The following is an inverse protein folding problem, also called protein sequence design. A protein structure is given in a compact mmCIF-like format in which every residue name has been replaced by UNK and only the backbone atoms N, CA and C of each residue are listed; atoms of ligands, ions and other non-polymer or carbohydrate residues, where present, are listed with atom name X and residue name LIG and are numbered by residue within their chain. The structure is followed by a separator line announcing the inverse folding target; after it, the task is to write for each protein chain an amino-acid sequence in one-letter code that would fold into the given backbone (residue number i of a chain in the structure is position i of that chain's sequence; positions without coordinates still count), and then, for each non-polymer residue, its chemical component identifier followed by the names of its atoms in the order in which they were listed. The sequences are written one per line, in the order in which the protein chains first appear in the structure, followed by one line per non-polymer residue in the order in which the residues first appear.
data_IF_610178609183
#
_entry.id   IF_610178609183
#
_cell.length_a   1.000
_cell.length_b   1.000
_cell.length_c   1.000
_cell.angle_alpha   90.00
_cell.angle_beta   90.00
_cell.angle_gamma   90.00
#
_symmetry.space_group_name_H-M   'P 1'
#
loop_
_entity.id
_entity.type
_entity.pdbx_description
1 polymer ?
#
# COMPACT_ATOMS: atom_id res chain seq x y z
N UNK A 1 41.52 -37.14 13.81
CA UNK A 1 40.83 -36.19 12.99
C UNK A 1 39.77 -36.78 12.13
N UNK A 2 39.03 -36.54 12.00
CA UNK A 2 37.51 -37.22 11.48
C UNK A 2 37.14 -35.99 10.89
N UNK A 3 37.19 -36.03 9.28
CA UNK A 3 36.30 -35.14 8.71
C UNK A 3 34.81 -35.69 8.67
N UNK A 4 34.21 -34.69 9.39
CA UNK A 4 32.57 -34.75 8.67
C UNK A 4 32.50 -34.23 7.61
N UNK A 5 32.93 -34.69 6.33
CA UNK A 5 31.87 -34.08 5.35
C UNK A 5 30.73 -34.03 5.26
N UNK A 6 29.90 -32.79 5.52
CA UNK A 6 28.21 -32.39 5.31
C UNK A 6 28.40 -32.76 4.32
N UNK A 7 27.51 -33.70 3.45
CA UNK A 7 26.47 -33.49 2.19
C UNK A 7 25.59 -32.25 2.25
N UNK A 8 26.61 -31.10 1.62
CA UNK A 8 26.01 -29.93 1.40
C UNK A 8 25.18 -30.30 0.31
N UNK A 9 24.20 -29.47 0.29
CA UNK A 9 23.16 -29.93 -0.95
C UNK A 9 23.60 -28.71 -1.90
N UNK A 10 23.96 -28.88 -3.61
CA UNK A 10 24.70 -28.09 -4.52
C UNK A 10 23.89 -27.05 -4.30
N UNK A 11 24.05 -25.47 -4.37
CA UNK A 11 23.32 -24.34 -4.19
C UNK A 11 23.19 -24.09 -5.32
N UNK A 12 22.98 -24.53 -6.21
CA UNK A 12 21.43 -24.45 -7.66
C UNK A 12 20.33 -25.17 -7.34
N UNK A 13 20.52 -26.48 -6.72
CA UNK A 13 19.55 -27.18 -5.62
C UNK A 13 18.58 -26.22 -4.97
N UNK A 14 19.33 -25.70 -3.85
CA UNK A 14 18.74 -24.77 -3.05
C UNK A 14 18.01 -23.76 -3.16
N UNK A 15 18.79 -22.90 -4.58
CA UNK A 15 18.29 -22.29 -4.74
C UNK A 15 16.90 -22.36 -5.70
N UNK A 16 16.93 -23.35 -6.62
CA UNK A 16 15.53 -24.35 -6.96
C UNK A 16 14.18 -24.26 -5.82
N UNK A 17 14.60 -24.81 -4.34
CA UNK A 17 14.12 -25.39 -3.63
C UNK A 17 13.87 -23.99 -2.95
N UNK A 18 14.37 -22.48 -2.67
CA UNK A 18 13.82 -21.50 -2.29
C UNK A 18 12.91 -20.50 -3.30
N UNK A 19 13.15 -20.85 -4.85
CA UNK A 19 12.40 -20.15 -5.59
C UNK A 19 10.59 -21.14 -5.48
N UNK A 20 10.67 -22.05 -4.66
CA UNK A 20 9.42 -22.42 -4.40
C UNK A 20 8.59 -22.48 -3.53
N UNK A 21 9.90 -21.79 -2.32
CA UNK A 21 8.94 -21.90 -0.57
C UNK A 21 8.23 -20.15 -0.93
N UNK A 22 6.87 -20.48 -0.17
CA UNK A 22 6.48 -18.92 0.06
C UNK A 22 7.41 -17.76 0.68
N UNK A 23 7.39 -16.61 0.12
CA UNK A 23 8.45 -15.44 0.65
C UNK A 23 8.07 -14.96 2.04
N UNK A 24 6.73 -15.36 2.97
CA UNK A 24 6.75 -15.25 4.11
C UNK A 24 7.98 -16.51 5.24
N UNK A 25 7.63 -17.44 4.39
CA UNK A 25 8.97 -18.60 5.05
C UNK A 25 10.10 -18.16 4.29
N UNK A 26 10.44 -17.93 3.95
CA UNK A 26 11.68 -17.62 3.44
C UNK A 26 11.94 -16.32 4.48
N UNK A 27 11.16 -15.23 4.80
CA UNK A 27 11.73 -14.29 6.03
C UNK A 27 12.12 -14.85 7.25
N UNK A 28 11.56 -16.19 7.40
CA UNK A 28 11.57 -16.93 8.66
C UNK A 28 13.13 -17.28 8.51
N UNK A 29 13.09 -18.02 7.24
CA UNK A 29 14.57 -18.66 7.34
C UNK A 29 15.88 -17.88 7.50
N UNK A 30 15.45 -16.35 7.00
CA UNK A 30 16.43 -15.28 6.60
C UNK A 30 17.29 -15.01 7.99
N UNK A 31 16.13 -14.94 9.09
CA UNK A 31 16.76 -14.92 10.76
C UNK A 31 17.65 -15.80 11.32
N UNK A 32 17.26 -17.18 10.79
CA UNK A 32 18.12 -18.34 11.08
C UNK A 32 19.76 -18.62 10.88
N UNK A 33 19.87 -18.51 9.72
CA UNK A 33 21.42 -18.22 9.10
C UNK A 33 21.73 -16.89 8.51
N UNK A 34 23.17 -16.68 8.50
CA UNK A 34 23.87 -16.18 6.92
C UNK A 34 23.82 -16.35 5.94
N UNK A 35 23.66 -17.89 5.72
CA UNK A 35 24.09 -18.30 4.56
C UNK A 35 22.60 -18.33 3.75
N UNK A 36 21.43 -18.25 4.28
CA UNK A 36 20.26 -18.90 3.95
C UNK A 36 19.67 -17.01 3.43
N UNK A 37 19.89 -16.23 4.23
CA UNK A 37 20.29 -14.85 3.96
C UNK A 37 21.11 -13.95 3.22
N UNK A 38 22.20 -14.70 2.55
CA UNK A 38 22.82 -14.19 1.35
C UNK A 38 21.87 -15.16 0.08
N UNK A 39 21.76 -16.44 0.07
CA UNK A 39 20.88 -16.85 -0.98
C UNK A 39 19.28 -16.15 -1.44
N UNK A 40 18.38 -15.82 0.13
CA UNK A 40 17.56 -15.16 -0.28
C UNK A 40 17.56 -13.67 -0.97
N UNK A 41 18.50 -13.22 -0.58
CA UNK A 41 19.10 -12.03 -1.56
C UNK A 41 19.55 -12.27 -3.16
N UNK A 42 20.06 -13.54 -3.22
CA UNK A 42 20.58 -13.47 -4.77
C UNK A 42 19.55 -13.43 -6.19
N UNK A 43 19.62 -12.84 -6.63
CA UNK A 43 18.64 -12.18 -7.48
C UNK A 43 17.90 -13.56 -8.66
N UNK A 44 18.57 -14.98 -8.69
CA UNK A 44 18.02 -16.39 -9.23
C UNK A 44 17.46 -16.59 -8.37
N UNK A 45 17.04 -16.25 -7.02
CA UNK A 45 15.94 -17.17 -6.29
C UNK A 45 14.64 -16.08 -6.65
N UNK A 46 14.85 -14.51 -6.71
CA UNK A 46 14.00 -13.49 -6.96
C UNK A 46 13.19 -14.13 -8.37
N UNK A 47 13.87 -14.09 -9.42
CA UNK A 47 13.74 -14.45 -10.71
C UNK A 47 12.70 -15.98 -10.60
N UNK A 48 13.27 -16.86 -10.57
CA UNK A 48 12.46 -18.30 -10.17
C UNK A 48 11.23 -18.40 -9.43
N UNK A 49 11.43 -17.16 -8.33
CA UNK A 49 10.19 -17.71 -7.55
C UNK A 49 9.31 -16.47 -8.28
N UNK A 50 9.80 -15.74 -9.45
CA UNK A 50 8.56 -14.89 -10.22
C UNK A 50 8.10 -15.65 -11.23
N UNK A 51 8.95 -16.51 -12.15
CA UNK A 51 8.13 -17.55 -12.78
C UNK A 51 7.59 -19.00 -12.31
N UNK A 52 7.54 -19.29 -11.34
CA UNK A 52 7.27 -19.99 -10.46
C UNK A 52 6.20 -19.94 -9.64
N UNK A 53 5.57 -19.18 -9.34
CA UNK A 53 5.09 -18.50 -8.37
C UNK A 53 3.75 -17.44 -9.35
N UNK A 54 3.91 -17.43 -10.79
CA UNK A 54 2.90 -16.62 -11.10
C UNK A 54 1.20 -17.39 -11.90
N UNK A 55 0.16 -16.72 -11.06
CA UNK A 55 -0.46 -16.28 -10.30
C UNK A 55 -1.03 -16.86 -9.22
N UNK A 56 -0.07 -17.82 -8.56
CA UNK A 56 -0.58 -18.62 -7.27
C UNK A 56 -0.74 -17.47 -6.11
N UNK A 57 -1.96 -16.98 -5.78
CA UNK A 57 -1.99 -15.41 -5.09
C UNK A 57 -1.68 -16.39 -3.70
N UNK A 58 -1.59 -16.23 -2.70
CA UNK A 58 -1.22 -16.74 -1.22
C UNK A 58 -2.45 -16.65 -0.78
N UNK A 59 -3.26 -17.38 -0.43
CA UNK A 59 -4.75 -17.30 0.36
C UNK A 59 -4.65 -17.05 1.72
N UNK A 60 -3.55 -16.14 1.64
CA UNK A 60 -2.73 -15.63 3.23
C UNK A 60 -2.56 -14.09 3.47
N UNK A 61 -3.97 -13.20 3.55
CA UNK A 61 -4.25 -11.99 3.65
C UNK A 61 -3.08 -11.01 4.84
N UNK A 62 -2.13 -10.91 4.25
CA UNK A 62 -0.83 -9.91 5.14
C UNK A 62 -1.10 -8.25 5.16
N UNK A 63 -0.90 -7.88 5.96
CA UNK A 63 -1.56 -6.78 6.29
C UNK A 63 0.04 -5.99 6.65
N UNK A 64 0.67 -4.52 5.81
CA UNK A 64 1.46 -3.72 6.92
C UNK A 64 0.58 -3.09 7.58
N UNK A 65 1.15 -2.86 9.07
CA UNK A 65 0.92 -2.25 10.34
C UNK A 65 2.01 -1.13 10.64
N UNK A 66 1.22 0.08 10.02
CA UNK A 66 2.20 1.23 10.88
C UNK A 66 2.13 1.67 12.20
N UNK A 67 2.63 1.10 13.14
CA UNK A 67 1.98 1.06 14.82
C UNK A 67 3.69 2.09 15.24
N UNK A 68 3.14 3.16 15.92
CA UNK A 68 4.21 3.93 16.82
C UNK A 68 5.50 4.58 15.33
N UNK A 69 5.45 4.56 14.38
CA UNK A 69 6.15 4.99 12.94
C UNK A 69 7.22 3.66 12.58
N UNK A 70 6.66 2.27 13.61
CA UNK A 70 7.51 1.39 12.71
C UNK A 70 6.55 0.25 12.03
N UNK A 71 7.33 -0.20 11.31
CA UNK A 71 6.39 -1.44 10.19
C UNK A 71 6.14 -2.77 10.68
N UNK A 72 4.76 -3.04 10.57
CA UNK A 72 4.67 -4.70 11.48
C UNK A 72 4.00 -5.09 10.11
N UNK A 73 4.38 -6.62 9.54
CA UNK A 73 3.85 -7.40 9.08
C UNK A 73 3.06 -8.55 10.18
N UNK A 74 1.81 -8.51 9.60
CA UNK A 74 0.45 -8.95 10.28
C UNK A 74 0.02 -9.40 9.25
N UNK A 75 -0.27 -11.16 9.92
CA UNK A 75 -1.14 -11.94 8.89
C UNK A 75 -2.84 -12.19 9.51
N UNK A 76 -3.57 -11.71 9.05
CA UNK A 76 -5.50 -11.43 9.61
C UNK A 76 -5.64 -12.65 9.08
N UNK A 77 -6.69 -13.59 9.91
CA UNK A 77 -7.06 -14.78 9.88
C UNK A 77 -8.72 -14.38 10.16
N UNK A 78 -9.73 -14.23 9.11
CA UNK A 78 -10.91 -13.61 9.59
C UNK A 78 -12.04 -14.72 10.12
N UNK A 79 -11.65 -16.19 9.77
CA UNK A 79 -12.92 -17.05 10.16
C UNK A 79 -12.47 -17.71 11.23
N UNK A 80 -11.73 -16.98 12.56
CA UNK A 80 -11.16 -18.04 13.62
C UNK A 80 -12.05 -16.70 15.00
N UNK A 81 -12.80 -17.39 15.21
CA UNK A 81 -14.01 -16.54 16.62
C UNK A 81 -13.85 -16.82 17.92
N UNK A 82 -12.38 -17.53 18.53
CA UNK A 82 -12.06 -17.55 19.72
C UNK A 82 -10.84 -16.69 19.78
N UNK A 83 -10.53 -15.58 20.64
CA UNK A 83 -9.66 -15.17 21.03
C UNK A 83 -9.44 -14.27 20.09
N UNK A 84 -9.75 -13.18 19.32
CA UNK A 84 -9.21 -12.34 18.41
C UNK A 84 -8.21 -11.67 18.31
N UNK A 85 -6.66 -12.41 18.80
CA UNK A 85 -5.22 -11.71 19.17
C UNK A 85 -4.56 -12.19 17.62
N UNK A 86 -4.27 -10.87 16.70
CA UNK A 86 -3.46 -11.52 15.50
C UNK A 86 -2.14 -11.21 15.97
N UNK A 87 -1.28 -12.48 15.48
CA UNK A 87 0.33 -12.20 16.21
C UNK A 87 1.01 -11.33 14.89
N UNK A 88 1.58 -10.69 15.31
CA UNK A 88 2.91 -10.02 14.72
C UNK A 88 3.91 -11.19 14.43
N UNK A 89 3.63 -11.48 12.62
CA UNK A 89 4.71 -12.38 11.74
C UNK A 89 6.30 -11.64 12.08
N UNK A 90 6.50 -10.75 12.09
CA UNK A 90 7.45 -9.48 11.83
C UNK A 90 7.41 -7.89 12.09
N UNK A 91 8.61 -7.50 13.26
CA UNK A 91 8.67 -5.73 12.62
C UNK A 91 9.83 -5.82 11.80
N UNK A 92 9.54 -5.40 10.66
CA UNK A 92 10.47 -4.62 9.54
C UNK A 92 11.69 -3.60 10.05
N UNK A 93 13.06 -3.58 10.45
CA UNK A 93 13.45 -2.50 10.78
C UNK A 93 14.34 -1.90 9.41
N UNK A 94 13.81 -0.50 9.55
CA UNK A 94 14.81 0.31 8.32
C UNK A 94 16.01 1.02 8.92
N UNK A 95 17.32 0.77 8.88
CA UNK A 95 18.53 1.63 9.16
C UNK A 95 18.35 2.97 8.79
N UNK A 96 19.11 3.88 9.17
CA UNK A 96 19.43 5.45 8.44
C UNK A 96 20.74 5.35 7.94
N UNK A 97 21.06 5.70 6.56
CA UNK A 97 22.29 5.43 6.11
C UNK A 97 23.08 6.80 6.16
N UNK A 98 22.50 7.71 6.69
CA UNK A 98 23.06 9.25 6.93
C UNK A 98 23.18 9.19 8.40
N UNK A 99 23.12 8.70 9.55
CA UNK A 99 23.32 8.86 11.17
C UNK A 99 23.91 7.43 10.95
N UNK A 100 25.24 6.84 11.29
CA UNK A 100 25.61 5.51 12.15
C UNK A 100 25.17 5.35 13.09
N UNK A 101 24.24 5.74 13.53
CA UNK A 101 23.02 5.96 14.87
C UNK A 101 22.64 4.22 14.60
N UNK A 102 23.06 3.42 15.61
CA UNK A 102 21.98 2.70 16.05
C UNK A 102 20.18 2.58 16.08
N UNK A 103 19.85 3.85 15.56
CA UNK A 103 18.68 4.28 15.75
C UNK A 103 17.77 3.83 14.52
N UNK A 104 16.34 3.56 14.34
CA UNK A 104 15.67 2.65 13.58
C UNK A 104 15.00 4.02 12.76
N UNK A 105 14.51 4.36 11.39
CA UNK A 105 14.11 5.47 11.17
C UNK A 105 12.43 5.26 11.44
N UNK A 106 12.17 6.25 12.15
CA UNK A 106 10.65 6.83 12.00
C UNK A 106 9.76 6.96 10.61
N UNK A 107 9.12 5.80 10.04
CA UNK A 107 8.20 5.90 8.70
C UNK A 107 6.87 6.83 9.15
N UNK A 108 6.35 7.60 8.45
CA UNK A 108 5.23 8.52 8.74
C UNK A 108 4.19 7.83 7.30
N UNK A 109 4.52 7.75 6.34
CA UNK A 109 3.38 7.24 5.49
C UNK A 109 4.16 5.89 4.54
N UNK A 110 3.49 5.14 3.71
CA UNK A 110 3.70 4.13 3.20
C UNK A 110 2.87 3.76 2.20
N UNK A 111 3.50 3.83 0.71
CA UNK A 111 2.70 3.03 -0.55
C UNK A 111 3.58 1.96 -0.67
N UNK A 112 2.65 1.40 -1.16
CA UNK A 112 2.73 -0.73 -1.54
C UNK A 112 2.80 -0.15 -3.28
N UNK A 113 3.16 -1.05 -3.98
CA UNK A 113 3.57 -1.56 -5.06
C UNK A 113 4.20 -2.74 -5.42
N UNK A 114 3.20 -3.86 -6.02
CA UNK A 114 4.25 -5.12 -6.18
C UNK A 114 5.18 -5.98 -5.13
N UNK A 115 4.75 -5.78 -4.01
CA UNK A 115 5.68 -5.72 -2.56
C UNK A 115 6.82 -4.90 -2.71
N UNK A 116 6.88 -3.95 -3.38
CA UNK A 116 7.99 -3.10 -3.10
C UNK A 116 7.14 -1.50 -2.04
N UNK A 117 7.51 -0.97 -1.17
CA UNK A 117 7.23 0.06 -0.48
C UNK A 117 8.08 1.31 -0.47
N UNK A 118 6.99 2.40 -0.74
CA UNK A 118 7.56 3.49 -1.01
C UNK A 118 7.48 4.10 0.52
N UNK A 119 8.43 4.52 1.27
CA UNK A 119 7.95 5.09 2.68
C UNK A 119 9.03 6.85 2.70
N UNK A 120 7.76 7.31 3.37
CA UNK A 120 8.10 9.04 3.44
C UNK A 120 8.19 8.89 5.25
N UNK A 121 9.53 9.46 5.56
CA UNK A 121 10.24 9.13 7.02
C UNK A 121 9.34 10.75 8.02
N UNK A 122 9.49 10.84 8.80
CA UNK A 122 9.40 11.91 9.42
C UNK A 122 10.41 12.91 9.29
N UNK A 123 11.28 13.32 8.83
CA UNK A 123 12.25 13.87 8.38
C UNK A 123 12.30 14.02 6.96
N UNK A 124 11.00 13.87 6.49
CA UNK A 124 10.44 13.89 5.00
C UNK A 124 11.62 13.47 3.86
N UNK A 125 12.53 12.64 4.80
CA UNK A 125 13.10 11.63 3.79
C UNK A 125 12.62 10.67 2.72
N UNK A 126 13.08 10.28 1.66
CA UNK A 126 12.15 9.17 0.93
C UNK A 126 12.79 7.84 0.80
N UNK A 127 12.48 7.23 1.00
CA UNK A 127 12.99 5.70 0.34
C UNK A 127 12.54 4.46 -0.22
N UNK A 128 12.20 3.46 -1.24
CA UNK A 128 11.91 2.61 -1.71
C UNK A 128 12.25 1.65 -1.07
N UNK A 129 12.01 0.42 -0.36
CA UNK A 129 12.04 -0.56 0.57
C UNK A 129 11.18 -1.66 -0.05
N UNK A 130 12.27 -2.95 -0.31
CA UNK A 130 11.85 -4.02 -0.06
C UNK A 130 12.32 -4.53 1.05
N UNK A 131 11.01 -4.84 2.03
CA UNK A 131 11.41 -5.60 3.59
C UNK A 131 11.82 -7.13 3.64
N UNK A 132 11.60 -7.84 2.21
CA UNK A 132 11.62 -9.23 2.27
C UNK A 132 12.96 -9.37 1.40
N UNK A 133 13.23 -8.67 0.17
CA UNK A 133 14.60 -8.48 0.16
C UNK A 133 16.11 -7.64 0.98
N UNK A 134 15.14 -6.75 2.25
CA UNK A 134 16.07 -5.90 2.63
C UNK A 134 16.87 -4.74 2.15
N UNK A 135 16.44 -5.11 0.89
CA UNK A 135 16.70 -3.65 -0.13
C UNK A 135 15.79 -2.62 -0.29
N UNK A 136 17.25 -1.76 0.22
CA UNK A 136 16.64 -0.22 -0.34
C UNK A 136 17.07 1.02 -0.67
N UNK A 137 16.51 1.70 -1.66
CA UNK A 137 17.12 2.98 -2.43
C UNK A 137 16.84 4.35 -1.66
N UNK A 138 17.14 5.03 -1.27
CA UNK A 138 16.88 6.53 -0.82
C UNK A 138 17.01 7.32 -1.63
N UNK A 139 16.08 7.96 -2.10
CA UNK A 139 15.29 9.14 -3.15
C UNK A 139 16.17 10.39 -2.42
N UNK A 140 17.09 11.32 -2.96
CA UNK A 140 17.29 12.62 -2.81
C UNK A 140 16.11 13.73 -3.44
N UNK A 141 15.91 13.84 -3.05
CA UNK A 141 14.75 15.12 -3.46
C UNK A 141 14.98 16.16 -4.31
N UNK A 142 14.44 16.81 -5.86
CA UNK A 142 15.26 17.24 -6.67
C UNK A 142 15.64 18.99 -6.16
N UNK A 143 14.61 18.91 -4.93
CA UNK A 143 14.73 20.58 -4.09
C UNK A 143 14.55 20.49 -2.67
N UNK A 144 13.82 20.19 -2.36
CA UNK A 144 13.49 19.79 -0.76
C UNK A 144 12.04 19.31 -0.89
N UNK A 145 11.87 18.44 -0.07
CA UNK A 145 10.33 17.41 0.31
C UNK A 145 9.64 18.55 1.44
N UNK A 146 8.56 18.40 0.97
CA UNK A 146 7.19 18.68 2.05
C UNK A 146 6.75 17.81 2.91
N UNK A 147 6.02 18.64 4.15
CA UNK A 147 5.08 17.45 4.47
C UNK A 147 3.75 17.43 3.27
N UNK A 148 3.66 18.01 3.52
CA UNK A 148 2.06 17.76 2.45
C UNK A 148 2.82 17.42 1.11
N UNK A 149 3.47 17.28 0.57
CA UNK A 149 3.84 16.07 -0.42
C UNK A 149 3.35 14.95 -0.49
N UNK A 150 2.30 14.78 -1.61
CA UNK A 150 1.84 13.06 -2.17
C UNK A 150 2.51 12.85 -2.84
N UNK A 151 2.85 11.19 -2.54
CA UNK A 151 3.64 10.49 -3.27
C UNK A 151 2.81 8.88 -3.96
N UNK A 152 3.38 8.16 -4.83
CA UNK A 152 3.06 7.15 -5.19
C UNK A 152 3.89 6.32 -6.14
N UNK A 153 3.93 4.85 -5.91
CA UNK A 153 4.97 3.95 -6.01
C UNK A 153 3.94 3.16 -7.31
N UNK A 154 4.68 3.31 -8.62
CA UNK A 154 4.00 2.77 -9.43
C UNK A 154 5.03 1.80 -10.44
N UNK A 155 4.33 1.20 -11.27
CA UNK A 155 4.94 0.04 -12.66
C UNK A 155 4.40 0.46 -13.91
N UNK A 156 5.77 0.71 -14.72
CA UNK A 156 5.36 0.89 -15.85
C UNK A 156 5.14 -1.05 -16.85
N UNK A 157 4.45 -0.69 -17.89
CA UNK A 157 4.11 -1.72 -18.56
C UNK A 157 5.64 -2.49 -18.91
N UNK A 158 6.43 -1.85 -19.02
CA UNK A 158 7.40 -2.65 -19.29
C UNK A 158 8.28 -3.01 -17.99
N UNK A 159 7.72 -3.05 -16.66
CA UNK A 159 7.76 -3.55 -15.38
C UNK A 159 8.87 -2.71 -14.60
N UNK A 160 9.00 -1.40 -15.16
CA UNK A 160 9.95 -0.42 -14.31
C UNK A 160 9.51 0.38 -13.71
N UNK A 161 9.70 0.61 -12.56
CA UNK A 161 9.17 1.11 -11.43
C UNK A 161 9.52 2.69 -10.83
N UNK A 162 8.67 3.57 -11.10
CA UNK A 162 8.65 4.92 -10.62
C UNK A 162 8.28 5.87 -9.57
N UNK A 163 8.36 6.64 -9.03
CA UNK A 163 7.69 7.58 -7.96
C UNK A 163 7.28 8.64 -8.47
N UNK A 164 5.98 8.84 -8.46
CA UNK A 164 5.40 10.04 -8.60
C UNK A 164 5.31 10.86 -7.17
N UNK A 165 5.92 12.22 -7.13
CA UNK A 165 5.61 13.19 -6.35
C UNK A 165 4.70 14.24 -7.08
N UNK A 166 3.90 14.95 -6.00
CA UNK A 166 2.61 15.84 -6.43
C UNK A 166 3.18 17.14 -5.03
N UNK A 167 3.77 17.45 -6.02
CA UNK A 167 4.05 18.93 -5.23
C UNK A 167 2.90 20.12 -5.20
N UNK A 168 1.93 20.21 -3.67
CA UNK A 168 0.92 21.01 -3.72
C UNK A 168 1.04 22.68 -2.96
N UNK A 169 1.40 23.09 -3.55
CA UNK A 169 1.76 24.46 -2.63
C UNK A 169 0.81 25.54 -2.66
N UNK A 170 0.45 25.58 -1.17
CA UNK A 170 -0.72 26.34 -0.19
C UNK A 170 -1.21 25.72 0.37
N UNK A 171 -2.02 26.01 1.60
CA UNK A 171 -3.03 26.33 2.46
C UNK A 171 -4.20 26.58 2.23
N UNK A 172 -4.88 27.74 1.05
CA UNK A 172 -6.06 28.45 0.99
C UNK A 172 -6.89 27.97 -0.30
N UNK A 173 -7.72 28.05 -0.13
CA UNK A 173 -8.86 27.55 -1.34
C UNK A 173 -9.28 27.90 -2.44
N UNK A 174 -7.87 28.43 -3.09
CA UNK A 174 -8.53 28.77 -4.58
C UNK A 174 -6.90 27.90 -5.17
N UNK A 175 -7.11 27.44 -6.85
CA UNK A 175 -6.70 27.04 -7.49
C UNK A 175 -5.26 26.93 -7.16
N UNK A 176 -4.44 25.95 -6.48
CA UNK A 176 -3.06 25.92 -6.13
C UNK A 176 -2.55 25.21 -7.44
N UNK A 177 -1.49 25.84 -7.82
CA UNK A 177 -0.70 25.13 -8.93
C UNK A 177 -0.10 24.02 -8.36
N UNK A 178 -0.29 22.57 -9.13
CA UNK A 178 0.23 21.44 -8.67
C UNK A 178 1.51 21.02 -9.68
N UNK A 179 2.81 20.71 -9.12
CA UNK A 179 3.86 20.55 -9.99
C UNK A 179 3.71 19.06 -9.55
N UNK A 180 3.99 18.38 -10.76
CA UNK A 180 4.16 16.65 -10.68
C UNK A 180 5.20 16.47 -11.57
N UNK A 181 5.93 15.74 -10.78
CA UNK A 181 7.63 15.15 -10.82
C UNK A 181 7.49 13.95 -11.05
N UNK A 182 8.14 13.17 -11.27
CA UNK A 182 8.54 11.43 -11.67
C UNK A 182 10.05 11.75 -11.34
N UNK A 183 10.65 10.29 -10.57
CA UNK A 183 11.77 9.96 -10.37
C UNK A 183 11.31 8.93 -10.85
N UNK A 184 12.90 8.55 -11.67
CA UNK A 184 12.93 7.22 -12.30
C UNK A 184 14.22 6.91 -12.23
N UNK A 185 14.37 5.19 -11.75
CA UNK A 185 15.03 4.84 -11.17
C UNK A 185 16.52 4.38 -12.18
N UNK A 186 16.29 4.17 -12.82
CA UNK A 186 17.52 3.88 -14.29
C UNK A 186 18.50 5.36 -14.41
N UNK A 187 17.74 6.49 -14.36
CA UNK A 187 18.20 7.98 -14.89
C UNK A 187 18.37 8.46 -13.30
N UNK A 188 18.00 8.20 -12.06
CA UNK A 188 18.17 8.55 -10.75
C UNK A 188 18.21 9.78 -10.52
N UNK A 189 17.12 10.55 -11.36
CA UNK A 189 17.28 11.45 -11.29
C UNK A 189 15.23 12.40 -11.33
N UNK A 190 15.12 13.23 -11.01
CA UNK A 190 13.76 13.76 -10.93
C UNK A 190 13.33 14.24 -12.28
N UNK A 191 12.23 14.32 -13.16
CA UNK A 191 12.11 14.77 -14.28
C UNK A 191 10.58 15.58 -13.62
N UNK A 192 10.53 16.78 -14.34
CA UNK A 192 8.63 17.37 -14.20
C UNK A 192 7.79 16.54 -15.54
N UNK A 193 6.57 16.21 -14.86
CA UNK A 193 5.60 15.95 -16.32
C UNK A 193 4.69 16.31 -16.15
N UNK A 194 4.46 17.26 -15.35
CA UNK A 194 2.92 18.52 -15.54
C UNK A 194 2.88 19.17 -14.23
N UNK A 195 2.04 20.62 -14.75
CA UNK A 195 1.87 21.30 -13.86
C UNK A 195 0.26 21.34 -14.36
N UNK A 196 -0.64 21.19 -13.00
CA UNK A 196 -1.89 21.75 -13.35
C UNK A 196 -2.46 22.63 -11.83
N UNK A 197 -3.38 23.37 -12.75
CA UNK A 197 -4.55 23.64 -11.59
C UNK A 197 -5.60 23.59 -12.13
N UNK A 198 -6.52 22.22 -12.38
CA UNK A 198 -7.48 21.96 -12.54
C UNK A 198 -8.32 20.63 -11.56
N UNK A 199 -7.39 20.42 -10.58
CA UNK A 199 -8.05 19.31 -9.29
C UNK A 199 -6.93 19.49 -8.36
N UNK A 200 -7.98 19.08 -7.27
CA UNK A 200 -6.62 19.02 -5.85
C UNK A 200 -7.04 17.51 -5.27
N UNK A 201 -6.37 17.50 -4.49
CA UNK A 201 -6.10 16.03 -3.68
C UNK A 201 -6.26 16.26 -2.15
N UNK A 202 -7.27 16.38 -1.11
CA UNK A 202 -7.42 16.45 0.08
C UNK A 202 -6.07 15.91 0.97
N UNK A 203 -5.51 16.76 1.78
CA UNK A 203 -4.85 15.63 2.64
C UNK A 203 -5.18 14.54 3.20
N UNK A 204 -6.39 14.40 3.63
CA UNK A 204 -7.01 13.10 4.28
C UNK A 204 -7.61 12.43 3.29
N UNK A 205 -7.37 12.37 2.06
CA UNK A 205 -7.45 11.83 0.89
C UNK A 205 -6.13 11.32 0.42
N UNK A 206 -5.32 11.64 0.37
CA UNK A 206 -3.48 11.87 0.00
C UNK A 206 -3.34 10.03 -0.10
N UNK A 207 -3.75 8.87 0.31
CA UNK A 207 -3.48 7.83 0.16
C UNK A 207 -3.72 7.56 -0.95
N UNK A 208 -2.56 7.32 -1.99
CA UNK A 208 -2.79 6.59 -3.45
C UNK A 208 -3.08 5.28 -3.10
N UNK A 209 -3.91 4.75 -3.90
CA UNK A 209 -3.82 3.17 -4.01
C UNK A 209 -3.50 2.86 -5.09
N UNK A 210 -2.45 1.75 -5.12
CA UNK A 210 -1.74 1.23 -6.45
C UNK A 210 -2.55 -0.36 -6.90
N UNK A 211 -2.68 -0.24 -7.94
CA UNK A 211 -3.24 -1.29 -8.79
C UNK A 211 -2.31 -1.79 -10.00
N UNK A 212 -2.44 -2.93 -10.35
CA UNK A 212 -1.93 -3.22 -11.72
C UNK A 212 -0.67 -1.97 -11.75
N UNK A 213 0.02 -1.51 -11.24
CA UNK A 213 1.40 -0.69 -11.56
C UNK A 213 0.80 0.71 -11.35
N UNK A 214 -0.35 0.83 -11.56
CA UNK A 214 -0.67 2.26 -11.83
C UNK A 214 -1.71 2.87 -9.92
N UNK A 215 -1.61 3.92 -10.11
CA UNK A 215 -2.08 4.65 -8.94
C UNK A 215 -3.54 5.64 -8.70
N UNK A 216 -4.12 5.57 -7.87
CA UNK A 216 -5.78 5.94 -7.99
C UNK A 216 -6.06 6.94 -6.82
N UNK A 217 -6.24 8.03 -6.97
CA UNK A 217 -6.65 8.95 -5.80
C UNK A 217 -8.59 9.60 -5.99
N UNK A 218 -9.28 10.05 -4.76
CA UNK A 218 -10.27 10.60 -4.96
C UNK A 218 -9.73 11.93 -4.77
N UNK A 219 -9.93 12.65 -6.26
CA UNK A 219 -9.64 14.07 -6.10
C UNK A 219 -10.72 14.90 -6.18
N UNK A 220 -10.36 16.36 -6.03
CA UNK A 220 -11.94 17.12 -6.14
C UNK A 220 -11.67 18.28 -7.42
N UNK A 221 -12.18 18.56 -8.22
CA UNK A 221 -12.51 19.31 -9.51
C UNK A 221 -12.36 20.86 -8.91
N UNK A 222 -11.37 21.47 -9.32
CA UNK A 222 -11.16 23.29 -9.25
C UNK A 222 -12.06 24.16 -10.27
N UNK A 223 -12.15 23.39 -11.03
CA UNK A 223 -12.63 24.37 -12.65
C UNK A 223 -14.79 23.99 -12.15
N UNK A 224 -15.44 23.96 -11.44
CA UNK A 224 -16.76 23.55 -11.04
C UNK A 224 -16.33 23.91 -9.50
N UNK A 225 -17.82 25.12 -9.81
CA UNK A 225 -18.02 25.53 -8.30
C UNK A 225 -18.90 24.57 -7.63
N UNK A 226 -19.18 23.56 -7.76
CA UNK A 226 -19.93 21.90 -7.42
C UNK A 226 -18.68 21.10 -6.53
N UNK A 227 -17.51 21.71 -6.47
CA UNK A 227 -16.40 20.87 -5.95
C UNK A 227 -16.64 19.14 -6.12
N UNK A 228 -17.29 18.83 -7.18
CA UNK A 228 -17.95 17.24 -6.98
C UNK A 228 -16.53 15.92 -6.57
N UNK A 229 -16.40 15.59 -6.18
CA UNK A 229 -15.40 14.30 -6.01
C UNK A 229 -15.06 13.87 -6.94
N UNK A 230 -13.80 13.16 -7.68
CA UNK A 230 -13.75 12.54 -8.87
C UNK A 230 -12.46 11.55 -8.62
N UNK A 231 -12.81 10.41 -9.56
CA UNK A 231 -11.45 9.10 -9.40
C UNK A 231 -10.18 9.49 -10.54
N UNK A 232 -9.16 10.03 -9.71
CA UNK A 232 -7.86 10.38 -10.20
C UNK A 232 -7.81 9.01 -10.24
N UNK A 233 -6.60 8.87 -11.67
CA UNK A 233 -5.73 7.61 -12.18
C UNK A 233 -4.61 8.27 -12.64
N UNK A 234 -3.24 7.80 -12.14
CA UNK A 234 -2.21 8.04 -12.80
C UNK A 234 -1.79 6.72 -13.70
N UNK A 235 -1.42 6.63 -14.47
CA UNK A 235 -0.66 5.54 -15.57
C UNK A 235 0.84 6.02 -16.10
N UNK A 236 1.16 5.38 -14.99
CA UNK A 236 2.83 5.35 -15.34
C UNK A 236 3.53 4.82 -16.22
N UNK A 237 2.67 4.39 -17.16
CA UNK A 237 3.33 3.27 -18.14
C UNK A 237 3.45 4.97 -19.51
N UNK A 238 1.99 5.77 -19.37
CA UNK A 238 1.80 7.27 -20.14
C UNK A 238 2.58 8.09 -19.36
N UNK A 239 2.54 7.89 -18.52
CA UNK A 239 2.86 9.37 -17.29
C UNK A 239 1.72 9.78 -17.29
N UNK A 240 0.73 10.14 -17.34
CA UNK A 240 -0.53 10.52 -17.58
C UNK A 240 -1.83 10.86 -16.43
N UNK A 241 -1.95 11.61 -16.20
CA UNK A 241 -3.26 11.73 -15.53
C UNK A 241 -4.61 11.35 -16.15
N UNK A 242 -5.39 10.88 -15.96
CA UNK A 242 -7.06 10.66 -16.32
C UNK A 242 -7.88 10.16 -15.71
N UNK A 243 -9.20 10.82 -15.90
CA UNK A 243 -10.15 11.08 -14.90
C UNK A 243 -11.07 9.51 -15.22
N UNK A 244 -11.14 9.05 -13.98
CA UNK A 244 -11.52 7.21 -14.23
C UNK A 244 -13.16 7.41 -13.95
N UNK A 245 -14.19 6.58 -14.68
CA UNK A 245 -15.15 7.10 -14.75
C UNK A 245 -15.87 6.18 -12.82
N UNK A 246 -16.41 7.18 -12.62
CA UNK A 246 -17.54 6.26 -11.51
C UNK A 246 -18.71 5.65 -11.97
N UNK A 247 -19.08 4.63 -11.26
CA UNK A 247 -20.48 3.82 -11.04
C UNK A 247 -21.75 4.43 -11.83
N UNK A 248 -22.47 4.24 -12.67
CA UNK A 248 -23.51 4.90 -12.96
C UNK A 248 -24.44 5.43 -12.49
N UNK A 249 -24.72 4.46 -11.12
CA UNK A 249 -25.58 5.36 -10.11
C UNK A 249 -24.59 6.78 -9.47
N UNK A 250 -23.59 6.60 -9.72
CA UNK A 250 -22.71 7.93 -9.14
C UNK A 250 -23.41 9.55 -8.43
N UNK A 251 -24.61 9.36 -9.56
CA UNK A 251 -25.34 10.96 -8.89
C UNK A 251 -26.13 10.57 -7.77
N UNK A 252 -26.38 9.73 -7.01
CA UNK A 252 -27.14 9.35 -6.36
C UNK A 252 -26.24 9.18 -4.70
N UNK A 253 -25.07 9.33 -5.01
CA UNK A 253 -23.89 9.83 -4.02
C UNK A 253 -23.63 11.07 -3.97
N UNK A 254 -23.74 11.45 -2.24
CA UNK A 254 -23.04 12.47 -1.74
C UNK A 254 -21.76 12.76 -1.56
N UNK A 255 -21.20 11.71 -1.29
CA UNK A 255 -19.68 11.80 -0.94
C UNK A 255 -18.63 10.43 -1.59
N UNK A 256 -17.76 10.90 -1.40
CA UNK A 256 -16.78 9.49 -1.97
C UNK A 256 -15.58 9.24 -0.69
N UNK A 257 -15.95 8.16 0.13
CA UNK A 257 -15.16 8.08 1.33
C UNK A 257 -14.21 8.03 1.08
N UNK A 258 -13.73 6.90 1.00
CA UNK A 258 -12.56 6.74 0.55
C UNK A 258 -12.04 5.28 -0.58
N UNK A 259 -10.82 5.18 -1.12
CA UNK A 259 -10.64 4.68 -1.70
C UNK A 259 -9.99 3.39 -0.87
N UNK A 260 -9.70 1.73 -1.90
CA UNK A 260 -9.55 0.66 -0.85
C UNK A 260 -9.19 -0.38 -2.11
N UNK A 261 -8.64 -1.89 -1.77
CA UNK A 261 -8.14 -2.63 -2.80
C UNK A 261 -9.10 -4.17 -1.75
N UNK A 262 -9.61 -5.33 -2.63
CA UNK A 262 -9.82 -6.38 -2.00
C UNK A 262 -8.38 -7.19 -1.60
N UNK A 263 -8.89 -7.98 -0.36
CA UNK A 263 -6.91 -8.67 0.10
C UNK A 263 -7.19 -9.94 -1.29
N UNK A 264 -8.00 -10.36 -1.81
CA UNK A 264 -7.99 -11.79 -2.67
C UNK A 264 -7.14 -10.88 -3.63
N UNK A 265 -7.76 -10.75 -4.19
CA UNK A 265 -7.08 -10.26 -5.74
C UNK A 265 -7.13 -8.41 -6.43
N UNK A 266 -6.80 -7.63 -5.09
CA UNK A 266 -6.11 -6.51 -5.81
C UNK A 266 -6.69 -5.65 -6.53
N UNK A 267 -7.94 -5.86 -6.48
CA UNK A 267 -9.34 -4.97 -7.18
C UNK A 267 -9.32 -3.69 -6.80
N UNK A 268 -9.65 -2.55 -7.66
CA UNK A 268 -9.82 -1.48 -6.37
C UNK A 268 -10.99 -1.22 -5.91
N UNK A 269 -11.60 -0.40 -5.24
CA UNK A 269 -12.40 -0.76 -4.39
C UNK A 269 -13.01 0.59 -3.99
N UNK A 270 -14.08 1.31 -3.77
CA UNK A 270 -14.58 2.65 -3.89
C UNK A 270 -15.85 2.75 -2.71
N UNK A 271 -15.57 3.19 -1.12
CA UNK A 271 -16.73 3.96 -0.51
C UNK A 271 -17.07 5.05 -1.16
N UNK A 272 -18.85 4.40 -1.09
CA UNK A 272 -19.56 5.70 -1.27
C UNK A 272 -20.45 6.03 -0.21
N UNK A 273 -21.17 7.35 0.19
CA UNK A 273 -22.12 7.54 0.80
C UNK A 273 -23.81 8.10 0.30
N UNK A 274 -24.67 7.58 0.25
CA UNK A 274 -26.06 8.03 -0.53
C UNK A 274 -25.78 9.46 0.31
N UNK A 275 -26.41 10.09 -1.04
CA UNK A 275 -26.91 11.18 -1.17
C UNK A 275 -28.12 11.96 0.48
N UNK A 276 -29.02 10.85 0.19
CA UNK A 276 -30.58 10.88 0.84
C UNK A 276 -30.53 10.16 2.18
N UNK A 277 -29.30 9.01 2.71
CA UNK A 277 -29.06 8.51 3.82
C UNK A 277 -27.63 8.24 4.28
N UNK A 278 -27.00 9.02 4.52
CA UNK A 278 -25.83 9.22 5.45
C UNK A 278 -25.34 8.17 5.97
N UNK A 279 -25.58 7.27 6.47
CA UNK A 279 -26.16 6.13 7.07
C UNK A 279 -25.39 5.15 6.39
N UNK A 280 -25.86 4.99 5.09
CA UNK A 280 -25.49 4.06 4.64
C UNK A 280 -24.59 4.35 3.41
N UNK A 281 -23.29 3.44 3.32
CA UNK A 281 -22.18 3.42 2.64
C UNK A 281 -22.12 2.24 1.90
N UNK A 282 -22.22 2.38 0.68
CA UNK A 282 -22.30 1.43 -0.86
C UNK A 282 -20.64 0.87 -1.24
N UNK A 283 -20.00 -0.21 -0.73
CA UNK A 283 -18.74 -0.29 -1.78
C UNK A 283 -18.71 -0.93 -2.58
N UNK A 284 -18.46 -0.64 -3.69
CA UNK A 284 -18.19 -0.33 -5.29
C UNK A 284 -16.94 -1.95 -5.42
N UNK A 285 -16.48 -2.53 -6.62
CA UNK A 285 -15.22 -3.23 -6.61
C UNK A 285 -15.41 -2.81 -8.60
N UNK A 286 -14.29 -2.44 -8.99
CA UNK A 286 -13.67 -2.57 -9.95
C UNK A 286 -13.39 -3.52 -10.74
N UNK A 287 -14.63 -3.97 -12.20
CA UNK A 287 -14.34 -5.14 -12.52
C UNK A 287 -12.95 -5.27 -13.70
N UNK A 288 -12.92 -3.76 -14.21
CA UNK A 288 -12.64 -3.49 -15.32
C UNK A 288 -11.96 -1.83 -15.27
N UNK A 289 -11.08 -1.12 -15.40
CA UNK A 289 -10.57 -0.34 -15.67
C UNK A 289 -9.24 -0.03 -17.09
N UNK A 290 -9.64 0.99 -17.88
CA UNK A 290 -8.88 1.11 -19.19
C UNK A 290 -8.07 2.33 -18.97
N UNK A 291 -6.84 2.25 -18.68
CA UNK A 291 -5.88 2.97 -17.99
C UNK A 291 -6.13 4.46 -19.29
N UNK A 292 -6.12 4.17 -20.55
CA UNK A 292 -5.52 4.99 -21.70
C UNK A 292 -6.82 6.18 -21.62
N UNK A 293 -8.13 5.54 -21.62
CA UNK A 293 -8.98 6.17 -21.51
C UNK A 293 -9.99 6.38 -20.43
N UNK A 294 -9.68 5.85 -19.23
CA UNK A 294 -10.05 6.27 -17.58
C UNK A 294 -11.68 5.38 -17.74
N UNK A 295 -11.99 5.09 -18.86
CA UNK A 295 -13.20 4.16 -18.48
C UNK A 295 -13.52 2.87 -18.21
N UNK A 296 -14.40 3.02 -16.62
CA UNK A 296 -13.99 1.62 -15.79
C UNK A 296 -15.59 1.17 -15.56
N UNK A 297 -15.76 0.00 -15.29
CA UNK A 297 -16.76 -0.63 -15.05
C UNK A 297 -16.77 -1.17 -13.28
N UNK A 298 -17.86 -0.99 -13.03
CA UNK A 298 -18.30 -1.65 -11.76
C UNK A 298 -19.06 -2.07 -10.96
N UNK A 299 -19.20 -2.95 -10.10
CA UNK A 299 -20.12 -3.56 -9.71
C UNK A 299 -20.47 -3.39 -8.21
N UNK A 300 -21.69 -3.44 -7.70
CA UNK A 300 -21.23 -3.04 -6.63
C UNK A 300 -21.30 -4.27 -5.55
N UNK A 301 -20.69 -4.20 -4.42
CA UNK A 301 -20.90 -5.51 -3.23
C UNK A 301 -21.50 -5.58 -2.37
N UNK A 302 -21.50 -4.62 -1.61
CA UNK A 302 -22.36 -4.91 -0.44
C UNK A 302 -22.88 -3.20 0.01
N UNK A 303 -23.88 -2.98 0.92
CA UNK A 303 -23.97 -1.70 2.00
C UNK A 303 -23.86 -2.07 2.88
N UNK A 304 -23.22 -0.90 3.70
CA UNK A 304 -22.70 -0.99 4.74
C UNK A 304 -23.63 0.40 5.79
N UNK A 305 -24.12 -0.40 7.12
CA UNK A 305 -24.82 0.79 7.40
C UNK A 305 -23.49 1.51 8.64
N UNK A 306 -23.21 2.58 8.55
CA UNK A 306 -22.00 2.90 9.58
C UNK A 306 -22.26 3.81 10.93
N UNK A 307 -23.80 4.09 11.02
CA UNK A 307 -23.95 4.63 12.32
C UNK A 307 -23.23 4.00 13.27
N UNK A 308 -23.50 4.62 14.63
CA UNK A 308 -23.00 4.07 16.07
C UNK A 308 -22.16 2.96 15.63
N UNK A 309 -21.25 2.83 14.77
CA UNK A 309 -20.00 2.08 14.67
C UNK A 309 -18.84 2.62 15.37
N UNK A 310 -17.74 2.19 15.99
CA UNK A 310 -16.68 2.59 16.97
C UNK A 310 -15.57 2.61 15.72
N UNK A 311 -15.81 3.29 14.42
CA UNK A 311 -14.87 3.56 13.25
C UNK A 311 -14.63 4.96 13.10
N UNK A 312 -13.95 5.55 12.44
CA UNK A 312 -14.39 6.97 12.07
C UNK A 312 -13.41 6.90 10.68
N UNK A 313 -13.95 6.86 9.35
CA UNK A 313 -13.12 7.70 7.89
C UNK A 313 -12.36 8.89 8.71
N UNK A 314 -11.26 8.93 9.14
CA UNK A 314 -10.17 9.76 10.10
C UNK A 314 -10.08 10.67 8.37
N UNK A 315 -8.83 11.43 8.90
CA UNK A 315 -7.53 11.89 7.64
C UNK A 315 -6.53 10.82 7.19
N UNK A 316 -7.10 10.58 6.51
CA UNK A 316 -5.58 8.94 5.34
C UNK A 316 -6.57 7.82 5.98
N UNK A 317 -7.83 7.42 5.73
CA UNK A 317 -8.28 6.03 6.25
C UNK A 317 -8.28 5.40 5.06
N UNK A 318 -7.18 3.85 5.15
CA UNK A 318 -7.11 3.08 4.57
C UNK A 318 -8.34 2.04 5.23
N UNK A 319 -9.43 1.59 4.38
CA UNK A 319 -9.91 0.57 4.66
C UNK A 319 -9.49 -0.77 3.77
N UNK A 320 -10.08 -1.64 4.14
CA UNK A 320 -9.69 -2.92 3.19
C UNK A 320 -10.31 -3.82 3.08
N UNK A 321 -11.47 -4.43 1.58
CA UNK A 321 -12.68 -5.15 1.83
C UNK A 321 -11.91 -6.55 1.81
N UNK A 322 -13.14 -7.51 2.16
CA UNK A 322 -12.36 -8.83 2.25
C UNK A 322 -13.90 -9.35 1.32
N UNK A 323 -13.61 -9.57 0.32
CA UNK A 323 -14.77 -10.41 -0.56
C UNK A 323 -15.18 -12.15 0.07
N UNK A 324 -14.50 -12.71 0.59
CA UNK A 324 -14.82 -13.85 0.80
C UNK A 324 -15.62 -13.79 2.50
N UNK A 325 -15.60 -13.12 3.45
CA UNK A 325 -16.34 -12.83 4.16
C UNK A 325 -17.43 -11.66 3.88
N UNK A 326 -17.16 -10.83 3.07
CA UNK A 326 -18.26 -9.92 2.82
C UNK A 326 -18.35 -9.03 3.87
N UNK A 327 -16.67 -7.98 4.47
CA UNK A 327 -16.58 -7.47 5.53
C UNK A 327 -15.39 -6.33 5.29
N UNK A 328 -15.50 -5.04 5.74
CA UNK A 328 -14.25 -4.05 6.03
C UNK A 328 -13.52 -4.43 6.85
N UNK A 329 -12.05 -4.34 6.78
CA UNK A 329 -10.95 -4.18 7.81
C UNK A 329 -10.66 -2.89 7.79
N UNK A 330 -10.71 -2.20 8.55
CA UNK A 330 -10.14 -0.96 8.82
C UNK A 330 -9.42 -0.42 10.55
N UNK A 331 -9.14 0.65 10.64
CA UNK A 331 -8.73 1.19 11.76
C UNK A 331 -9.84 1.50 12.81
N UNK A 332 -9.58 1.28 13.95
CA UNK A 332 -10.41 1.52 15.32
C UNK A 332 -10.07 3.27 15.09
N UNK A 333 -11.38 3.87 15.57
CA UNK A 333 -11.65 5.68 15.88
C UNK A 333 -10.84 5.89 16.43
N UNK A 334 -10.23 5.30 17.64
CA UNK A 334 -8.57 6.12 18.67
C UNK A 334 -7.54 5.61 17.91
N UNK A 335 -7.52 4.58 17.65
CA UNK A 335 -5.94 4.04 17.33
C UNK A 335 -5.03 3.47 18.60
N UNK A 336 -5.63 4.45 19.44
CA UNK A 336 -4.60 4.02 20.85
C UNK A 336 -5.42 3.12 22.00
N UNK A 337 -5.66 1.73 21.16
CA UNK A 337 -5.80 0.91 21.77
C UNK A 337 -5.25 -0.75 21.18
N UNK A 338 -4.84 -1.93 22.64
CA UNK A 338 -4.57 -2.75 21.49
C UNK A 338 -5.76 -3.67 20.30
N UNK A 339 -6.73 -3.47 19.76
CA UNK A 339 -7.90 -3.38 18.96
C UNK A 339 -7.33 -2.54 17.75
N UNK A 340 -6.15 -2.31 17.27
CA UNK A 340 -6.28 -1.45 15.84
C UNK A 340 -7.00 -2.14 14.73
N UNK A 341 -7.74 -3.07 14.79
CA UNK A 341 -8.13 -4.30 13.80
C UNK A 341 -9.47 -4.12 14.02
N UNK A 342 -10.79 -3.53 13.24
CA UNK A 342 -12.12 -3.09 13.21
C UNK A 342 -12.35 -4.22 11.87
N UNK A 343 -13.25 -5.07 11.92
CA UNK A 343 -14.11 -5.40 10.93
C UNK A 343 -15.31 -5.59 10.87
N UNK A 344 -15.82 -4.64 10.05
CA UNK A 344 -17.21 -3.92 9.83
C UNK A 344 -17.67 -4.72 8.74
N UNK A 345 -19.18 -5.45 9.33
CA UNK A 345 -19.88 -6.30 8.68
C UNK A 345 -21.56 -6.39 9.48
N UNK A 346 -22.01 -7.51 9.74
CA UNK A 346 -23.21 -7.92 9.90
C UNK A 346 -22.74 -8.03 11.59
N UNK A 347 -22.12 -8.56 12.22
CA UNK A 347 -21.38 -8.97 13.67
C UNK A 347 -20.69 -7.71 14.05
N UNK A 348 -20.17 -7.34 13.29
CA UNK A 348 -18.99 -6.08 13.73
C UNK A 348 -18.09 -6.21 14.65
N UNK A 349 -16.80 -7.01 14.27
CA UNK A 349 -15.67 -7.63 14.92
C UNK A 349 -14.57 -6.73 15.38
N UNK A 350 -14.07 -6.32 16.69
CA UNK A 350 -13.03 -5.82 17.15
C UNK A 350 -11.74 -7.07 17.23
N UNK A 351 -10.61 -6.96 16.56
CA UNK A 351 -9.57 -7.38 16.12
C UNK A 351 -8.09 -7.11 17.01
N UNK A 352 -7.95 -7.93 18.26
CA UNK A 352 -6.80 -7.17 19.08
C UNK A 352 -5.49 -8.05 18.43
N UNK A 353 -4.04 -7.11 18.18
CA UNK A 353 -3.19 -7.35 17.33
C UNK A 353 -2.30 -7.53 19.02
N UNK A 354 -1.90 -8.65 19.09
CA UNK A 354 -0.48 -8.96 19.63
C UNK A 354 0.49 -8.00 19.92
N UNK A 355 1.08 -6.97 20.59
CA UNK A 355 1.66 -5.73 20.37
C UNK A 355 2.02 -5.14 21.86
N UNK A 356 3.09 -5.68 21.99
CA UNK A 356 3.65 -5.01 23.96
C UNK A 356 3.34 -4.26 24.56
N UNK A 357 2.82 -2.66 23.57
CA UNK A 357 2.43 -1.33 24.03
C UNK A 357 1.30 -0.92 24.00
N UNK A 358 0.54 -0.99 24.72
CA UNK A 358 -1.35 -0.79 24.40
C UNK A 358 -1.41 0.37 24.55
N UNK A 359 -0.43 1.19 24.42
CA UNK A 359 -0.80 3.10 24.51
C UNK A 359 -0.32 3.48 23.13
N UNK A 360 0.05 2.68 21.88
CA UNK A 360 0.90 2.56 20.67
C UNK A 360 0.03 3.14 19.78
N UNK A 361 0.07 4.34 18.74
CA UNK A 361 -0.84 4.39 17.65
C UNK A 361 -1.18 3.46 16.17
N UNK A 362 -1.64 2.54 15.72
CA UNK A 362 -1.73 2.61 14.15
C UNK A 362 -2.08 3.80 13.66
N UNK A 363 -1.33 4.24 12.84
CA UNK A 363 -1.39 4.99 11.54
C UNK A 363 -1.90 4.90 10.01
N UNK A 364 -1.53 3.55 9.81
CA UNK A 364 -1.98 3.23 8.57
C UNK A 364 -1.85 1.40 8.44
N UNK A 365 -2.98 1.08 7.35
CA UNK A 365 -3.01 -0.21 7.31
C UNK A 365 -2.58 -0.85 5.37
N UNK A 366 -2.04 -1.35 5.39
CA UNK A 366 -2.29 -1.30 4.00
C UNK A 366 -1.92 -3.31 3.32
N UNK A 367 -2.67 -3.29 2.50
CA UNK A 367 -2.93 -5.02 2.23
C UNK A 367 -1.33 -5.49 1.17
N UNK A 368 -0.44 -5.84 1.54
CA UNK A 368 0.88 -6.22 1.29
C UNK A 368 0.93 -7.80 0.51
N UNK A 369 1.48 -7.71 -0.81
CA UNK A 369 1.66 -9.25 -0.90
C UNK A 369 3.49 -9.37 -1.26
N UNK A 370 3.88 -9.76 -0.79
CA UNK A 370 5.36 -10.31 -0.31
C UNK A 370 5.85 -10.62 -1.67
N UNK A 371 7.30 -9.90 -2.12
CA UNK A 371 7.38 -10.48 -3.61
C UNK A 371 9.40 -10.10 -3.40
N UNK A 372 9.68 -10.84 -4.23
CA UNK A 372 11.50 -10.90 -3.81
C UNK A 372 12.07 -9.54 -4.98
N UNK A 373 11.42 -9.01 -5.66
CA UNK A 373 11.27 -8.49 -7.04
C UNK A 373 12.57 -7.43 -6.55
N UNK A 374 13.38 -6.65 -7.44
CA UNK A 374 14.72 -6.05 -6.90
C UNK A 374 14.42 -4.40 -6.95
N UNK A 375 14.84 -3.66 -6.84
CA UNK A 375 14.10 -2.36 -6.60
C UNK A 375 15.41 -1.74 -8.22
N UNK A 376 16.66 -1.91 -7.83
CA UNK A 376 17.65 -2.19 -8.93
C UNK A 376 17.13 -3.18 -10.13
N UNK A 377 16.48 -2.95 -11.04
CA UNK A 377 16.83 -3.67 -12.56
C UNK A 377 17.49 -3.05 -12.86
N UNK A 378 18.59 -3.22 -12.78
CA UNK A 378 19.92 -3.30 -13.62
C UNK A 378 19.84 -3.91 -14.65
N UNK A 379 20.21 -3.77 -16.35
CA UNK A 379 19.86 -4.22 -17.54
C UNK A 379 20.40 -6.13 -17.43
#
# INVERSE_FOLDING_TARGET
MRSNKRDDLPEDLVVEILSRVPVVSMLRLRATTKTWNVLIKDGRVGKKHYDNNAPRRPRHSLIIMLIAFRVYLVRVNLNQDYNNKVKIISQFSLKDPVYNSLKEVDIRNIFHCDGLLLCATKYNRLVVWNPCSVETKWIKPSRFYKDSDIYALGKSSCNKYKVLRINQDGFTSRSILLECEIYDFISNSWRIVGKTRSWSIREWKSCGISVNGNTYWLANSTKDDTRRDFLLGFDFSTERFTSVSLPVDHRMYYKLIALSVTREDQKLCMLASWSNETSISDVWIATKIESSTGAASWAKFLSIRLVDKPFCFTIRTNVLVDKENKVLVCRGKHGVSNYFLHVVGEDNKCIQVDHHDPKSTCSLLVNYVPSLVQINQSL
#
